data_IF_181938973362
#
_entry.id   IF_181938973362
#
_cell.length_a   1.000
_cell.length_b   1.000
_cell.length_c   1.000
_cell.angle_alpha   90.00
_cell.angle_beta   90.00
_cell.angle_gamma   90.00
#
_symmetry.space_group_name_H-M   'P 1'
#
loop_
_entity.id
_entity.type
_entity.pdbx_description
1 polymer ?
#
# COMPACT_ATOMS: atom_id res chain seq x y z
N UNK A 1 8.48 45.13 -13.19
CA UNK A 1 7.18 44.45 -14.00
C UNK A 1 5.95 44.20 -13.84
N UNK A 2 4.51 45.21 -13.77
CA UNK A 2 3.52 44.89 -13.90
C UNK A 2 3.37 43.77 -14.91
N UNK A 3 2.47 43.34 -14.33
CA UNK A 3 1.35 41.78 -15.12
C UNK A 3 1.03 42.32 -16.74
N UNK A 4 0.41 44.16 -16.43
CA UNK A 4 0.01 44.74 -17.54
C UNK A 4 1.33 45.08 -18.48
N UNK A 5 2.34 45.44 -18.12
CA UNK A 5 3.45 45.93 -19.13
C UNK A 5 4.34 44.42 -19.84
N UNK A 6 4.01 43.22 -18.71
CA UNK A 6 4.51 41.72 -19.00
C UNK A 6 3.80 41.75 -20.32
N UNK A 7 2.34 41.97 -20.36
CA UNK A 7 1.43 41.40 -21.61
C UNK A 7 1.33 42.01 -22.52
N UNK A 8 1.16 43.37 -22.16
CA UNK A 8 1.60 44.60 -23.51
C UNK A 8 2.84 44.20 -24.21
N UNK A 9 4.03 43.72 -23.52
CA UNK A 9 5.45 43.51 -24.20
C UNK A 9 5.24 41.72 -25.00
N UNK A 10 4.11 40.99 -24.48
CA UNK A 10 4.27 39.69 -24.99
C UNK A 10 3.15 39.94 -26.29
N UNK A 11 2.29 40.66 -26.40
CA UNK A 11 1.29 41.46 -27.55
C UNK A 11 2.35 41.77 -28.93
N UNK A 12 3.04 43.00 -27.82
CA UNK A 12 3.53 43.21 -29.23
C UNK A 12 4.89 42.32 -30.12
N UNK A 13 4.79 40.64 -29.45
CA UNK A 13 5.72 39.40 -30.20
C UNK A 13 4.89 38.50 -30.80
N UNK A 14 3.66 38.42 -30.08
CA UNK A 14 3.08 37.08 -30.38
C UNK A 14 1.81 37.59 -30.91
N UNK A 15 1.54 39.06 -31.05
CA UNK A 15 -0.04 39.42 -31.04
C UNK A 15 -1.00 38.70 -29.87
N UNK A 16 -1.99 39.53 -29.50
CA UNK A 16 -2.80 39.88 -28.58
C UNK A 16 -3.52 38.69 -28.16
N UNK A 17 -4.41 38.02 -29.46
CA UNK A 17 -5.14 37.10 -29.43
C UNK A 17 -4.14 35.89 -28.86
N UNK A 18 -2.68 35.69 -29.10
CA UNK A 18 -1.95 34.42 -28.53
C UNK A 18 -1.80 34.84 -27.58
N UNK A 19 -0.91 36.02 -27.21
CA UNK A 19 -1.27 36.15 -25.60
C UNK A 19 -2.53 35.75 -24.73
N UNK A 20 -3.04 36.40 -24.98
CA UNK A 20 -4.38 36.46 -24.07
C UNK A 20 -4.64 34.99 -23.82
N UNK A 21 -4.83 33.81 -24.92
CA UNK A 21 -4.95 32.10 -25.42
C UNK A 21 -4.02 31.78 -24.22
N UNK A 22 -2.65 32.01 -23.52
CA UNK A 22 -1.71 31.40 -23.55
C UNK A 22 -1.94 32.12 -22.07
N UNK A 23 -2.11 32.77 -21.69
CA UNK A 23 -2.49 33.46 -20.57
C UNK A 23 -3.66 33.00 -19.70
N UNK A 24 -4.55 32.65 -20.12
CA UNK A 24 -5.91 32.01 -20.26
C UNK A 24 -5.48 30.09 -19.83
N UNK A 25 -4.78 29.95 -20.44
CA UNK A 25 -4.23 27.94 -20.18
C UNK A 25 -3.68 28.17 -19.57
N UNK A 26 -2.67 29.17 -18.95
CA UNK A 26 -1.56 29.29 -17.83
C UNK A 26 -2.32 29.35 -16.67
N UNK A 27 -3.14 30.38 -16.51
CA UNK A 27 -4.08 30.65 -15.23
C UNK A 27 -4.59 29.45 -14.54
N UNK A 28 -5.78 29.24 -15.88
CA UNK A 28 -6.01 27.83 -15.83
C UNK A 28 -5.30 26.01 -15.04
N UNK A 29 -3.98 26.15 -15.54
CA UNK A 29 -3.05 25.19 -15.03
C UNK A 29 -2.96 26.12 -13.57
N UNK A 30 -2.61 27.08 -13.05
CA UNK A 30 -2.20 27.38 -12.14
C UNK A 30 -3.14 27.05 -11.04
N UNK A 31 -4.77 27.15 -11.38
CA UNK A 31 -5.91 26.96 -10.71
C UNK A 31 -5.90 25.31 -10.19
N UNK A 32 -5.53 24.53 -11.27
CA UNK A 32 -5.63 23.11 -11.50
C UNK A 32 -4.85 22.53 -10.35
N UNK A 33 -3.43 22.92 -10.31
CA UNK A 33 -2.34 22.79 -9.30
C UNK A 33 -3.26 23.46 -7.96
N UNK A 34 -3.07 24.46 -7.82
CA UNK A 34 -4.16 24.97 -6.67
C UNK A 34 -4.77 24.27 -5.97
N UNK A 35 -6.24 23.61 -6.69
CA UNK A 35 -6.83 22.58 -6.31
C UNK A 35 -6.28 20.97 -5.95
N UNK A 36 -5.75 20.89 -6.69
CA UNK A 36 -5.04 19.58 -6.36
C UNK A 36 -4.16 19.56 -5.40
N UNK A 37 -3.59 20.72 -5.16
CA UNK A 37 -2.86 20.80 -3.73
C UNK A 37 -3.70 20.65 -2.21
N UNK A 38 -4.66 22.02 -2.62
CA UNK A 38 -6.23 21.65 -1.46
C UNK A 38 -6.44 20.52 -1.40
N UNK A 39 -6.88 19.99 -2.49
CA UNK A 39 -7.31 18.11 -1.94
C UNK A 39 -6.17 17.60 -1.36
N UNK A 40 -5.18 17.44 -1.87
CA UNK A 40 -4.15 16.88 -0.85
C UNK A 40 -3.88 17.06 0.48
N UNK A 41 -4.17 18.56 0.55
CA UNK A 41 -3.66 18.77 2.00
C UNK A 41 -5.06 18.49 3.08
N UNK A 42 -6.48 19.20 2.43
CA UNK A 42 -7.99 18.53 2.83
C UNK A 42 -8.03 16.91 3.68
N UNK A 43 -7.28 16.27 2.42
CA UNK A 43 -7.28 14.96 2.48
C UNK A 43 -6.28 14.17 3.23
N UNK A 44 -5.08 15.06 3.63
CA UNK A 44 -3.65 14.50 4.51
C UNK A 44 -4.59 14.75 5.96
N UNK A 45 -4.80 16.36 6.07
CA UNK A 45 -4.80 16.91 7.61
C UNK A 45 -6.17 16.86 7.85
N UNK A 46 -7.21 17.16 7.29
CA UNK A 46 -8.88 17.47 7.61
C UNK A 46 -9.54 16.62 7.72
N UNK A 47 -9.91 16.34 6.25
CA UNK A 47 -10.88 15.04 5.98
C UNK A 47 -10.58 13.40 6.63
N UNK A 48 -11.40 13.14 7.17
CA UNK A 48 -11.76 11.85 7.49
C UNK A 48 -12.72 10.73 6.05
N UNK A 49 -11.83 9.66 6.51
CA UNK A 49 -12.13 8.04 5.44
C UNK A 49 -13.62 7.64 5.50
N UNK A 50 -14.03 6.82 5.12
CA UNK A 50 -15.35 6.12 5.21
C UNK A 50 -15.28 5.27 6.57
N UNK A 51 -16.77 5.41 7.36
CA UNK A 51 -16.17 4.58 8.25
C UNK A 51 -16.83 2.69 8.35
N UNK A 52 -15.27 2.39 8.76
CA UNK A 52 -15.68 0.54 9.22
C UNK A 52 -17.03 -0.02 8.70
N UNK A 53 -17.58 0.71 9.60
CA UNK A 53 -19.12 -0.11 9.65
C UNK A 53 -20.19 0.09 8.26
N UNK A 54 -19.54 0.89 7.38
CA UNK A 54 -20.11 0.45 5.97
C UNK A 54 -19.83 -0.84 5.42
N UNK A 55 -19.15 -1.40 5.75
CA UNK A 55 -18.48 -2.84 5.24
C UNK A 55 -19.01 -4.29 6.13
N UNK A 56 -19.38 -3.57 7.35
CA UNK A 56 -20.42 -4.52 7.97
C UNK A 56 -20.11 -4.24 9.55
N UNK A 57 -21.21 -4.88 10.12
CA UNK A 57 -21.54 -4.77 11.56
C UNK A 57 -20.62 -4.86 12.84
N UNK A 58 -20.93 -5.31 14.22
CA UNK A 58 -19.53 -5.81 14.84
C UNK A 58 -20.42 -6.71 14.74
N UNK A 59 -19.04 -7.41 14.91
CA UNK A 59 -18.74 -9.18 14.80
C UNK A 59 -18.63 -9.72 13.82
N UNK A 60 -19.33 -8.84 12.81
CA UNK A 60 -18.35 -9.36 10.91
C UNK A 60 -16.38 -9.52 11.21
N UNK A 61 -16.00 -10.37 10.44
CA UNK A 61 -15.08 -10.71 10.57
C UNK A 61 -14.29 -10.42 9.23
N UNK A 62 -12.44 -9.77 9.58
CA UNK A 62 -12.02 -9.71 8.69
C UNK A 62 -10.89 -10.76 8.82
N UNK A 63 -10.15 -11.04 7.16
CA UNK A 63 -9.14 -11.54 6.86
C UNK A 63 -7.70 -10.73 6.66
N UNK A 64 -6.55 -11.76 7.27
CA UNK A 64 -5.44 -10.79 7.26
C UNK A 64 -4.60 -11.47 7.21
N UNK A 65 -3.68 -11.37 6.05
CA UNK A 65 -2.98 -12.29 5.44
C UNK A 65 -1.02 -11.47 5.88
N UNK A 66 -0.15 -12.22 6.29
CA UNK A 66 1.15 -11.87 7.07
C UNK A 66 0.45 -11.39 8.58
N UNK A 67 -0.38 -11.51 9.19
CA UNK A 67 -1.14 -11.13 10.44
C UNK A 67 0.26 -11.48 11.30
N UNK A 68 1.38 -12.41 11.76
CA UNK A 68 1.91 -12.32 12.79
C UNK A 68 2.78 -11.30 13.14
N UNK A 69 3.50 -10.35 12.35
CA UNK A 69 4.70 -9.03 12.87
C UNK A 69 3.87 -7.68 11.94
N UNK A 70 4.35 -6.81 12.66
CA UNK A 70 4.36 -5.64 11.65
C UNK A 70 2.81 -5.10 11.21
N UNK A 71 2.81 -4.51 10.54
CA UNK A 71 1.36 -4.10 9.49
C UNK A 71 0.29 -4.92 9.53
N UNK A 72 0.50 -6.38 9.61
CA UNK A 72 -0.37 -7.17 9.58
C UNK A 72 -0.94 -7.06 10.91
N UNK A 73 -0.17 -7.78 11.54
CA UNK A 73 -0.46 -7.53 13.53
C UNK A 73 -1.33 -6.62 13.89
N UNK A 74 -0.39 -5.30 13.28
CA UNK A 74 -1.43 -3.95 13.79
C UNK A 74 -3.00 -4.07 13.47
N UNK A 75 -3.12 -4.40 12.08
CA UNK A 75 -4.65 -4.25 11.15
C UNK A 75 -5.09 -5.42 11.98
N UNK A 76 -4.53 -6.34 12.62
CA UNK A 76 -5.52 -7.56 13.76
C UNK A 76 -5.67 -6.86 14.82
N UNK A 77 -5.08 -6.12 15.73
CA UNK A 77 -5.21 -5.47 16.56
C UNK A 77 -6.28 -4.32 16.53
N UNK A 78 -5.85 -3.32 15.69
CA UNK A 78 -6.73 -2.00 15.42
C UNK A 78 -8.36 -2.57 14.82
N UNK A 79 -8.31 -3.50 14.09
CA UNK A 79 -9.60 -3.99 13.74
C UNK A 79 -10.69 -4.80 15.07
N UNK A 80 -9.91 -5.61 16.00
CA UNK A 80 -10.32 -6.22 17.14
C UNK A 80 -10.63 -5.36 17.90
N UNK A 81 -10.03 -4.11 17.80
CA UNK A 81 -10.24 -2.87 18.89
C UNK A 81 -11.65 -1.95 18.29
N UNK A 82 -11.99 -2.07 16.97
CA UNK A 82 -12.91 -1.75 16.17
C UNK A 82 -14.46 -2.69 16.50
N UNK A 83 -14.30 -3.65 17.14
CA UNK A 83 -15.41 -4.69 17.14
C UNK A 83 -15.25 -5.95 16.02
N UNK A 84 -14.95 -5.93 15.20
CA UNK A 84 -14.45 -7.26 14.21
C UNK A 84 -13.84 -8.61 14.87
N UNK A 85 -14.12 -9.53 14.61
CA UNK A 85 -13.60 -10.84 14.51
C UNK A 85 -12.38 -11.15 13.72
N UNK A 86 -11.53 -11.96 14.10
CA UNK A 86 -10.25 -12.11 13.22
C UNK A 86 -9.94 -13.37 12.64
N UNK A 87 -9.75 -13.60 11.27
CA UNK A 87 -8.77 -14.97 10.71
C UNK A 87 -7.57 -14.33 10.49
N UNK A 88 -6.57 -14.87 11.26
CA UNK A 88 -5.45 -14.66 10.97
C UNK A 88 -4.62 -15.24 9.67
N UNK A 89 -3.87 -15.08 9.10
CA UNK A 89 -3.21 -16.17 8.35
C UNK A 89 -1.44 -15.67 8.28
N UNK A 90 -1.10 -16.34 8.47
CA UNK A 90 0.83 -16.24 8.15
C UNK A 90 1.45 -17.46 8.26
N UNK A 91 2.45 -17.93 8.16
CA UNK A 91 3.35 -19.07 8.11
C UNK A 91 3.67 -19.83 9.64
N UNK A 92 3.98 -19.40 10.67
CA UNK A 92 4.03 -19.45 12.01
C UNK A 92 2.75 -19.66 13.00
N UNK A 93 2.41 -20.93 12.97
CA UNK A 93 1.50 -21.49 13.77
C UNK A 93 1.24 -20.90 15.28
N UNK A 94 2.51 -20.78 15.95
CA UNK A 94 2.78 -20.58 17.32
C UNK A 94 2.45 -19.22 17.38
N UNK A 95 3.27 -18.12 16.42
CA UNK A 95 2.86 -16.51 16.61
C UNK A 95 1.59 -15.97 16.50
N UNK A 96 0.50 -16.96 15.03
CA UNK A 96 -0.94 -16.46 15.04
C UNK A 96 -1.65 -17.22 16.71
N UNK A 97 -1.06 -18.07 17.14
CA UNK A 97 -1.76 -18.40 18.39
C UNK A 97 -1.51 -17.45 19.44
N UNK A 98 -0.44 -17.04 19.53
CA UNK A 98 -0.21 -16.01 20.78
C UNK A 98 -0.75 -14.71 20.35
N UNK A 99 -1.24 -14.26 18.94
CA UNK A 99 -1.96 -12.75 18.61
C UNK A 99 -3.38 -13.09 19.05
N UNK A 100 -3.67 -14.77 18.37
CA UNK A 100 -5.36 -14.93 18.66
C UNK A 100 -5.43 -14.58 20.27
N UNK A 101 -4.91 -15.01 21.48
CA UNK A 101 -5.19 -15.00 22.67
C UNK A 101 -4.57 -13.48 23.17
N UNK A 102 -4.11 -13.10 22.78
CA UNK A 102 -3.52 -11.48 22.60
C UNK A 102 -5.34 -10.81 22.66
N UNK A 103 -5.26 -10.95 21.16
CA UNK A 103 -6.61 -10.23 20.77
C UNK A 103 -7.82 -10.94 21.45
N UNK A 104 -8.04 -11.73 21.85
CA UNK A 104 -9.19 -12.37 22.70
C UNK A 104 -9.24 -11.88 24.08
N UNK A 105 -8.29 -11.67 24.77
CA UNK A 105 -7.66 -11.20 26.11
C UNK A 105 -8.04 -10.14 26.31
N UNK A 106 -7.21 -9.12 25.30
CA UNK A 106 -7.70 -7.47 24.99
C UNK A 106 -9.01 -7.17 24.53
N UNK A 107 -10.22 -7.85 23.97
CA UNK A 107 -10.93 -7.24 23.57
C UNK A 107 -12.09 -8.71 23.81
N UNK A 108 -12.92 -8.61 24.79
CA UNK A 108 -13.86 -9.20 25.10
C UNK A 108 -14.84 -9.49 24.56
N UNK A 109 -14.87 -10.57 23.96
CA UNK A 109 -16.55 -10.96 23.13
C UNK A 109 -15.94 -10.74 21.09
N UNK A 110 -14.28 -10.95 20.90
CA UNK A 110 -14.11 -10.54 19.76
C UNK A 110 -13.75 -12.09 19.60
N UNK A 111 -13.76 -12.88 18.43
CA UNK A 111 -13.29 -14.26 17.81
C UNK A 111 -12.27 -14.07 16.95
N UNK A 112 -11.27 -14.97 17.13
CA UNK A 112 -10.69 -14.95 15.95
C UNK A 112 -10.22 -16.90 15.80
N UNK A 113 -9.77 -16.97 14.45
CA UNK A 113 -9.40 -17.73 13.44
C UNK A 113 -7.98 -17.68 13.32
N UNK A 114 -7.35 -19.35 13.44
CA UNK A 114 -5.73 -18.81 12.60
C UNK A 114 -5.88 -20.62 11.02
N UNK A 115 -4.95 -19.67 10.46
CA UNK A 115 -4.53 -20.05 9.31
C UNK A 115 -3.07 -20.12 9.37
N UNK A 116 -2.28 -21.18 9.11
CA UNK A 116 -0.84 -21.54 9.20
C UNK A 116 -0.69 -21.82 7.25
N UNK A 117 -0.24 -21.00 7.06
CA UNK A 117 0.09 -20.97 5.49
C UNK A 117 0.95 -20.15 4.89
N UNK A 118 2.32 -20.95 4.00
CA UNK A 118 3.18 -20.53 3.44
C UNK A 118 3.02 -20.48 2.14
N UNK A 119 2.64 -19.27 1.62
CA UNK A 119 2.98 -18.31 0.73
C UNK A 119 3.41 -18.78 -0.83
N UNK A 120 4.96 -19.10 -0.15
CA UNK A 120 5.85 -19.26 -0.84
C UNK A 120 5.94 -20.85 -1.83
N UNK A 121 5.12 -21.53 -0.87
CA UNK A 121 4.93 -23.19 -2.01
C UNK A 121 3.65 -22.99 -2.55
N UNK A 122 2.71 -22.17 -3.00
CA UNK A 122 1.83 -22.09 -3.55
C UNK A 122 0.76 -23.45 -3.17
N UNK A 123 0.62 -23.77 -2.38
CA UNK A 123 -0.33 -25.12 -2.17
C UNK A 123 -1.58 -24.68 -2.00
N UNK A 124 -2.30 -25.58 -3.11
CA UNK A 124 -3.61 -25.03 -3.57
C UNK A 124 -5.00 -26.03 -2.51
N UNK A 125 -3.94 -27.07 -1.23
CA UNK A 125 -4.77 -27.43 -0.67
C UNK A 125 -4.95 -26.26 1.04
N UNK A 126 -3.80 -25.15 0.60
CA UNK A 126 -3.22 -24.24 1.59
C UNK A 126 -5.07 -22.87 1.51
N UNK A 127 -5.10 -22.61 -0.32
CA UNK A 127 -6.23 -22.51 -0.77
C UNK A 127 -7.36 -22.58 0.05
N UNK A 128 -7.53 -23.88 -0.36
CA UNK A 128 -9.04 -24.67 0.05
C UNK A 128 -8.87 -24.62 1.65
N UNK A 129 -8.14 -24.81 2.37
CA UNK A 129 -8.55 -24.60 4.17
C UNK A 129 -8.81 -22.89 3.73
N UNK A 130 -8.25 -22.44 3.57
CA UNK A 130 -8.55 -21.11 3.37
C UNK A 130 -10.06 -21.49 2.99
N UNK A 131 -10.53 -21.21 2.34
CA UNK A 131 -11.77 -21.22 1.62
C UNK A 131 -12.79 -22.02 2.54
N UNK A 132 -12.47 -22.85 3.11
CA UNK A 132 -12.84 -23.36 4.28
C UNK A 132 -13.18 -23.05 5.80
N UNK A 133 -11.90 -22.25 6.02
CA UNK A 133 -12.20 -21.40 7.18
C UNK A 133 -13.28 -19.80 7.01
N UNK A 134 -12.81 -19.34 5.78
CA UNK A 134 -13.92 -17.89 5.55
C UNK A 134 -15.43 -18.63 5.29
N UNK A 135 -15.60 -19.76 4.41
CA UNK A 135 -16.93 -20.53 4.70
C UNK A 135 -18.32 -19.83 5.81
N UNK A 136 -19.57 -19.14 5.26
CA UNK A 136 -20.27 -19.19 6.26
C UNK A 136 -19.42 -17.89 6.93
N UNK A 137 -18.92 -17.22 6.83
CA UNK A 137 -18.03 -15.89 7.60
C UNK A 137 -19.05 -14.74 6.76
N UNK A 138 -19.48 -14.06 8.03
CA UNK A 138 -19.78 -12.78 7.21
C UNK A 138 -18.43 -12.15 7.12
N UNK A 139 -17.07 -11.67 5.96
CA UNK A 139 -16.08 -11.61 5.90
C UNK A 139 -16.50 -9.77 5.22
N UNK A 140 -16.01 -8.87 6.00
CA UNK A 140 -16.34 -7.29 6.19
C UNK A 140 -15.46 -7.11 5.40
N UNK A 141 -13.94 -6.91 5.77
CA UNK A 141 -12.82 -6.88 5.54
C UNK A 141 -11.51 -7.76 4.86
N UNK A 142 -10.90 -8.04 4.00
CA UNK A 142 -9.72 -8.41 3.50
C UNK A 142 -8.87 -7.31 3.01
N UNK A 143 -7.52 -7.45 4.24
CA UNK A 143 -6.37 -7.27 3.90
C UNK A 143 -5.43 -7.79 3.70
N UNK A 144 -4.85 -8.10 2.24
CA UNK A 144 -3.41 -8.57 1.38
C UNK A 144 -2.60 -8.12 2.01
N UNK A 145 -2.06 -8.23 2.47
CA UNK A 145 -0.36 -7.93 3.50
C UNK A 145 0.54 -8.71 3.37
N UNK A 146 0.25 -10.03 3.37
CA UNK A 146 1.53 -10.82 3.05
C UNK A 146 2.42 -10.42 1.52
N UNK A 147 3.20 -10.69 1.90
CA UNK A 147 4.85 -9.86 1.08
C UNK A 147 6.14 -10.37 1.51
N UNK A 148 6.87 -10.47 0.41
CA UNK A 148 8.33 -10.68 0.27
C UNK A 148 8.87 -9.14 -0.37
N UNK A 149 10.03 -8.90 -0.11
CA UNK A 149 10.91 -8.06 -0.83
C UNK A 149 12.02 -8.70 -0.86
N UNK A 150 13.43 -7.92 -1.81
CA UNK A 150 14.58 -8.85 -1.76
C UNK A 150 15.15 -8.33 -0.19
N UNK A 151 16.21 -9.46 -0.15
CA UNK A 151 16.62 -9.37 1.85
C UNK A 151 17.68 -8.09 1.33
N UNK A 152 18.58 -7.59 0.07
CA UNK A 152 19.18 -6.15 0.59
C UNK A 152 18.60 -6.04 -1.45
N UNK A 153 19.00 -4.88 -1.22
CA UNK A 153 18.94 -4.31 -2.55
C UNK A 153 20.28 -4.94 -3.48
N UNK A 154 20.12 -5.66 -4.84
CA UNK A 154 20.61 -6.33 -5.60
C UNK A 154 20.45 -6.50 -6.95
N UNK A 155 21.70 -6.82 -7.98
CA UNK A 155 21.53 -6.49 -9.47
C UNK A 155 20.40 -7.52 -9.63
N UNK A 156 19.69 -7.19 -10.89
CA UNK A 156 18.77 -8.68 -11.30
C UNK A 156 19.13 -9.64 -12.07
N UNK A 157 20.72 -9.07 -12.91
CA UNK A 157 21.16 -10.05 -13.22
C UNK A 157 22.39 -11.35 -11.41
N UNK A 158 22.04 -10.38 -10.67
CA UNK A 158 22.57 -11.26 -9.52
C UNK A 158 21.66 -11.88 -8.61
N UNK A 159 20.28 -11.68 -8.81
CA UNK A 159 19.41 -11.66 -7.96
C UNK A 159 19.04 -13.51 -8.48
N UNK A 160 18.77 -13.67 -7.39
CA UNK A 160 18.96 -15.59 -7.10
C UNK A 160 17.42 -15.72 -7.53
N UNK A 161 17.33 -16.58 -8.90
CA UNK A 161 15.89 -17.06 -9.15
C UNK A 161 14.78 -17.42 -8.18
N UNK A 162 15.58 -18.39 -7.18
CA UNK A 162 14.71 -18.89 -6.40
C UNK A 162 13.89 -17.63 -5.52
N UNK A 163 14.67 -16.71 -4.67
CA UNK A 163 14.40 -15.29 -4.64
C UNK A 163 13.40 -14.74 -5.56
N UNK A 164 13.66 -14.62 -6.66
CA UNK A 164 12.47 -14.19 -7.79
C UNK A 164 11.04 -14.55 -7.78
N UNK A 165 11.05 -16.27 -8.23
CA UNK A 165 10.32 -16.90 -7.98
C UNK A 165 9.49 -16.62 -6.89
N UNK A 166 10.30 -16.76 -5.01
CA UNK A 166 9.28 -16.37 -3.89
C UNK A 166 8.69 -14.77 -3.78
N UNK A 167 9.11 -13.77 -4.42
CA UNK A 167 8.92 -12.34 -4.83
C UNK A 167 7.32 -12.81 -5.56
N UNK A 168 7.19 -13.32 -6.88
CA UNK A 168 6.01 -13.19 -7.57
C UNK A 168 4.75 -14.29 -7.16
N UNK A 169 5.64 -15.28 -6.19
CA UNK A 169 4.26 -15.99 -5.51
C UNK A 169 3.84 -15.37 -4.94
N UNK A 170 4.55 -14.72 -3.51
CA UNK A 170 4.17 -14.14 -2.72
C UNK A 170 3.32 -13.22 -3.10
N UNK A 171 3.67 -12.19 -3.45
CA UNK A 171 3.24 -10.61 -3.58
C UNK A 171 2.16 -10.98 -4.97
N UNK A 172 2.10 -11.61 -5.76
CA UNK A 172 1.10 -11.73 -6.82
C UNK A 172 0.42 -12.55 -6.61
N UNK A 173 0.34 -14.28 -7.13
CA UNK A 173 -0.01 -15.41 -7.17
C UNK A 173 -0.50 -15.10 -5.99
N UNK A 174 -0.17 -15.13 -4.60
CA UNK A 174 -0.56 -15.19 -3.35
C UNK A 174 -1.94 -14.30 -2.95
N UNK A 175 -1.60 -13.14 -3.38
CA UNK A 175 -2.74 -12.01 -3.31
C UNK A 175 -4.03 -12.52 -4.35
N UNK A 176 -3.52 -12.51 -5.54
CA UNK A 176 -5.10 -12.90 -6.41
C UNK A 176 -5.83 -14.34 -5.39
N UNK A 177 -4.98 -15.38 -5.46
CA UNK A 177 -5.92 -17.03 -5.19
C UNK A 177 -6.49 -16.36 -3.67
N UNK A 178 -5.69 -15.88 -2.41
CA UNK A 178 -6.83 -15.48 -1.31
C UNK A 178 -7.98 -14.65 -1.39
N UNK A 179 -7.73 -13.56 -2.59
CA UNK A 179 -8.81 -12.60 -2.98
C UNK A 179 -9.82 -13.47 -3.84
N UNK A 180 -9.48 -14.20 -4.48
CA UNK A 180 -10.67 -14.91 -5.12
C UNK A 180 -11.50 -16.09 -4.06
N UNK A 181 -10.69 -16.23 -2.76
CA UNK A 181 -11.33 -17.01 -2.07
C UNK A 181 -12.38 -16.29 -1.02
N UNK A 182 -11.99 -14.97 -0.88
CA UNK A 182 -12.79 -14.35 0.00
C UNK A 182 -14.06 -13.14 -0.81
N UNK A 183 -13.68 -12.73 -1.96
CA UNK A 183 -14.12 -12.69 -2.48
C UNK A 183 -15.90 -12.41 -2.96
N UNK A 184 -15.77 -13.66 -3.75
CA UNK A 184 -17.10 -14.18 -3.87
C UNK A 184 -18.54 -14.00 -2.40
N UNK A 185 -18.23 -13.97 -1.60
CA UNK A 185 -19.12 -14.08 -0.02
C UNK A 185 -19.03 -12.38 0.44
N UNK A 186 -18.56 -11.50 -0.13
CA UNK A 186 -18.84 -10.15 -0.35
C UNK A 186 -19.40 -9.58 -1.32
N UNK A 187 -19.32 -9.85 -2.36
CA UNK A 187 -20.25 -10.04 -3.79
C UNK A 187 -21.48 -10.09 -3.34
N UNK A 188 -21.68 -11.41 -2.83
CA UNK A 188 -22.73 -12.35 -2.43
C UNK A 188 -24.11 -11.57 -1.11
N UNK A 189 -23.11 -10.55 -0.33
CA UNK A 189 -23.27 -10.06 0.80
C UNK A 189 -23.82 -8.51 -0.01
N UNK A 190 -23.26 -8.07 -1.08
CA UNK A 190 -23.26 -6.76 -1.63
C UNK A 190 -22.10 -5.81 -0.72
N UNK A 191 -21.23 -5.99 -0.11
CA UNK A 191 -20.72 -5.21 0.79
C UNK A 191 -19.39 -6.10 1.26
N UNK A 192 -18.53 -5.06 0.82
CA UNK A 192 -17.06 -5.66 1.48
C UNK A 192 -15.48 -4.49 1.27
N UNK A 193 -14.93 -4.98 1.53
CA UNK A 193 -13.53 -3.76 1.70
C UNK A 193 -12.51 -4.57 1.82
N UNK A 194 -11.93 -4.56 0.41
CA UNK A 194 -10.22 -5.53 -0.08
C UNK A 194 -9.21 -4.49 0.02
N UNK A 195 -8.12 -4.31 0.62
CA UNK A 195 -7.24 -3.57 1.10
C UNK A 195 -5.84 -4.46 0.80
N UNK A 196 -5.37 -3.83 -0.27
CA UNK A 196 -4.14 -4.30 -0.62
C UNK A 196 -2.86 -3.62 -0.77
N UNK A 197 -1.82 -3.98 0.20
CA UNK A 197 -0.58 -3.52 0.67
C UNK A 197 0.23 -2.76 -0.75
N UNK A 198 0.34 -2.13 -1.23
CA UNK A 198 1.15 -1.67 -2.32
C UNK A 198 2.64 -1.38 -1.28
N UNK A 199 3.28 -0.08 -2.59
CA UNK A 199 4.47 0.45 -1.61
C UNK A 199 4.90 1.25 -2.78
N UNK A 200 5.49 2.00 -2.25
CA UNK A 200 6.18 2.83 -3.11
C UNK A 200 7.14 2.62 -4.29
N UNK A 201 7.78 1.59 -3.88
CA UNK A 201 8.25 0.00 -5.18
C UNK A 201 7.90 0.07 -6.05
N UNK A 202 6.04 0.09 -5.93
CA UNK A 202 5.58 -0.01 -7.10
C UNK A 202 4.97 1.15 -7.83
N UNK A 203 4.94 2.35 -6.98
CA UNK A 203 4.40 3.30 -7.58
C UNK A 203 5.50 4.29 -8.25
N UNK A 204 6.79 4.20 -8.37
CA UNK A 204 8.04 4.28 -9.12
C UNK A 204 9.15 3.15 -8.96
N UNK A 205 9.53 3.56 -10.38
CA UNK A 205 10.60 2.39 -10.56
C UNK A 205 11.79 2.52 -10.19
N UNK A 206 12.06 1.06 -9.31
CA UNK A 206 13.12 1.05 -8.03
C UNK A 206 13.86 -0.07 -8.20
N UNK A 207 15.11 0.96 -8.97
CA UNK A 207 16.11 0.14 -9.20
C UNK A 207 17.09 -0.50 -7.95
N UNK A 208 17.74 -1.95 -8.53
CA UNK A 208 18.13 -2.77 -7.20
C UNK A 208 17.16 -3.35 -6.50
N UNK A 209 16.09 -3.10 -7.06
CA UNK A 209 14.40 -4.14 -6.35
C UNK A 209 13.49 -4.44 -7.62
N UNK A 210 14.44 -5.07 -8.72
CA UNK A 210 13.44 -4.91 -9.85
C UNK A 210 12.16 -5.81 -9.92
N UNK A 211 12.52 -6.64 -9.44
CA UNK A 211 11.08 -7.88 -9.26
C UNK A 211 10.30 -7.56 -8.55
N UNK A 212 10.71 -7.02 -7.55
CA UNK A 212 10.03 -6.93 -5.86
C UNK A 212 8.99 -5.02 -6.60
N UNK A 213 9.52 -4.44 -7.24
CA UNK A 213 9.13 -3.28 -7.76
C UNK A 213 8.11 -3.66 -9.22
N UNK A 214 8.63 -4.46 -9.87
CA UNK A 214 7.26 -5.14 -10.46
C UNK A 214 6.15 -6.04 -10.03
N UNK A 215 6.43 -6.50 -8.84
CA UNK A 215 5.03 -7.14 -8.20
C UNK A 215 4.14 -6.54 -7.22
N UNK A 216 4.24 -5.32 -7.21
CA UNK A 216 4.00 -4.09 -6.49
C UNK A 216 3.02 -3.13 -7.54
N UNK A 217 3.81 -2.91 -8.90
CA UNK A 217 3.36 -1.99 -9.45
C UNK A 217 2.20 -2.82 -10.23
N UNK A 218 2.26 -4.47 -10.43
CA UNK A 218 1.22 -5.32 -10.82
C UNK A 218 0.15 -5.67 -9.99
N UNK A 219 0.42 -4.89 -8.95
CA UNK A 219 -0.62 -5.27 -7.84
C UNK A 219 -1.60 -3.63 -7.80
N UNK A 220 -0.93 -2.56 -8.27
CA UNK A 220 -1.87 -1.30 -8.32
C UNK A 220 -2.58 -0.89 -9.23
N UNK A 221 -1.72 -2.23 -10.90
CA UNK A 221 -3.31 -1.85 -12.06
C UNK A 221 -3.96 -2.90 -12.00
N UNK A 222 -3.96 -4.43 -10.73
CA UNK A 222 -4.66 -5.37 -10.62
C UNK A 222 -5.67 -4.10 -9.59
N UNK A 223 -5.35 -3.96 -8.46
CA UNK A 223 -6.35 -3.25 -7.36
C UNK A 223 -7.55 -2.47 -8.31
N UNK A 224 -7.29 -1.91 -8.52
CA UNK A 224 -7.78 -0.59 -9.20
C UNK A 224 -8.79 -0.89 -10.61
N UNK A 225 -8.48 -2.23 -11.17
CA UNK A 225 -8.88 -2.76 -12.33
C UNK A 225 -10.29 -3.54 -11.54
N UNK A 226 -9.63 -4.40 -10.55
CA UNK A 226 -10.61 -5.71 -9.73
C UNK A 226 -11.67 -4.39 -9.14
N UNK A 227 -10.74 -3.22 -8.71
CA UNK A 227 -12.22 -2.34 -7.91
C UNK A 227 -13.75 -1.55 -9.10
N UNK A 228 -12.95 -1.61 -10.43
CA UNK A 228 -13.88 -1.07 -11.28
C UNK A 228 -15.28 -2.63 -11.62
N UNK A 229 -14.53 -3.27 -11.18
CA UNK A 229 -15.40 -4.93 -11.54
C UNK A 229 -16.59 -4.73 -9.88
N UNK A 230 -15.84 -4.60 -9.40
CA UNK A 230 -16.47 -5.01 -7.92
C UNK A 230 -17.36 -4.14 -7.35
N UNK A 231 -17.04 -2.32 -7.73
CA UNK A 231 -17.72 -1.64 -7.54
C UNK A 231 -19.63 -1.55 -7.35
N UNK A 232 -20.11 -2.72 -8.66
CA UNK A 232 -21.34 -2.92 -8.77
C UNK A 232 -22.20 -3.16 -7.83
N UNK A 233 -21.15 -4.29 -7.14
CA UNK A 233 -21.35 -4.99 -6.30
C UNK A 233 -20.92 -4.66 -4.72
N UNK A 234 -20.87 -3.29 -4.74
CA UNK A 234 -21.07 -2.51 -3.58
C UNK A 234 -19.75 -3.15 -2.83
N UNK A 235 -18.84 -3.70 -3.52
CA UNK A 235 -17.20 -4.40 -2.65
C UNK A 235 -16.21 -3.14 -3.04
N UNK A 236 -15.81 -2.36 -2.05
CA UNK A 236 -14.89 -1.15 -2.58
C UNK A 236 -13.45 -2.05 -2.63
N UNK A 237 -12.11 -1.97 -3.43
CA UNK A 237 -11.21 -2.21 -3.24
C UNK A 237 -10.34 -1.13 -2.86
N UNK A 238 -8.91 -1.29 -2.38
CA UNK A 238 -8.27 0.01 -2.48
C UNK A 238 -6.45 -0.73 -2.12
N UNK A 239 -5.89 0.28 -2.91
CA UNK A 239 -4.36 -0.19 -2.45
C UNK A 239 -4.07 1.08 -1.58
N UNK A 240 -3.26 0.71 -1.11
CA UNK A 240 -2.15 1.24 0.27
C UNK A 240 -0.73 1.36 -0.22
N UNK A 241 -0.71 2.17 -0.27
CA UNK A 241 1.19 2.66 -0.96
C UNK A 241 1.65 3.38 0.79
N UNK A 242 1.98 2.40 1.24
CA UNK A 242 3.08 2.60 2.49
C UNK A 242 4.97 2.91 1.26
N UNK A 243 5.84 4.14 2.29
CA UNK A 243 7.23 4.18 2.04
C UNK A 243 7.63 2.94 2.87
N UNK A 244 8.85 3.77 3.43
CA UNK A 244 9.70 2.59 4.44
C UNK A 244 8.91 3.06 5.91
N UNK A 245 8.26 1.90 6.93
CA UNK A 245 7.70 1.51 7.85
C UNK A 245 8.64 0.50 8.87
N UNK A 246 8.87 1.16 10.20
CA UNK A 246 9.58 -0.03 10.93
C UNK A 246 8.98 -1.12 11.20
N UNK A 247 9.65 -1.88 10.41
CA UNK A 247 9.14 -4.13 10.48
C UNK A 247 10.61 -4.93 9.95
N UNK A 248 10.35 -5.89 10.24
CA UNK A 248 11.51 -6.75 9.52
C UNK A 248 12.00 -6.84 8.33
N UNK A 249 10.76 -6.44 7.46
CA UNK A 249 11.16 -6.95 6.28
C UNK A 249 11.87 -5.29 5.86
N UNK A 250 11.87 -4.24 6.11
CA UNK A 250 12.54 -3.29 5.57
C UNK A 250 13.85 -2.88 6.70
N UNK A 251 14.18 -3.83 7.80
CA UNK A 251 15.29 -3.69 8.78
C UNK A 251 15.50 -2.28 9.17
N UNK A 252 14.48 -1.46 9.25
CA UNK A 252 14.56 -0.34 9.66
C UNK A 252 13.73 -0.53 11.28
N UNK A 253 14.97 -0.54 12.22
CA UNK A 253 14.60 -0.52 14.07
C UNK A 253 13.80 1.00 14.19
N UNK A 254 14.14 2.11 14.12
CA UNK A 254 13.82 3.50 14.71
C UNK A 254 12.53 4.39 13.86
N UNK A 255 11.74 4.51 14.73
CA UNK A 255 10.89 5.53 13.44
C UNK A 255 11.46 6.98 13.71
N UNK A 256 10.75 7.39 12.60
CA UNK A 256 11.20 9.11 11.96
C UNK A 256 9.69 9.88 11.96
N UNK A 257 9.98 10.99 11.67
CA UNK A 257 8.82 11.54 11.31
C UNK A 257 8.69 11.13 9.51
N UNK A 258 9.47 10.42 8.87
CA UNK A 258 9.02 9.56 7.58
C UNK A 258 9.39 8.39 7.32
N UNK A 259 9.34 7.79 8.69
CA UNK A 259 9.20 6.09 8.65
C UNK A 259 8.37 6.05 10.11
N UNK A 260 6.90 6.20 9.58
CA UNK A 260 6.12 5.15 11.02
C UNK A 260 6.18 4.12 11.58
N UNK A 261 5.77 3.99 12.86
CA UNK A 261 5.65 2.62 13.34
C UNK A 261 4.40 1.91 12.61
N UNK A 262 4.07 0.78 12.89
CA UNK A 262 3.15 -0.17 12.15
C UNK A 262 1.69 -0.02 12.79
N UNK A 263 1.87 0.81 14.11
CA UNK A 263 0.97 1.63 14.56
C UNK A 263 0.14 2.84 14.33
N UNK A 264 1.39 3.50 13.84
CA UNK A 264 0.82 5.15 13.12
C UNK A 264 0.56 4.64 11.76
N UNK A 265 1.20 3.82 11.20
CA UNK A 265 0.56 3.41 9.51
C UNK A 265 -0.97 3.06 9.63
N UNK A 266 -1.24 1.92 10.15
CA UNK A 266 -2.38 1.62 10.05
C UNK A 266 -3.19 2.28 10.82
N UNK A 267 -3.26 2.78 11.68
CA UNK A 267 -4.18 3.96 12.40
C UNK A 267 -4.27 5.03 11.06
N UNK A 268 -3.18 5.63 10.59
CA UNK A 268 -3.59 6.57 9.58
C UNK A 268 -4.49 5.79 7.77
N UNK A 269 -4.33 4.60 8.26
CA UNK A 269 -4.88 3.91 6.95
C UNK A 269 -6.33 3.99 7.10
N UNK A 270 -6.61 3.26 8.49
CA UNK A 270 -7.79 2.75 8.76
C UNK A 270 -8.87 4.16 9.05
N UNK A 271 -8.24 5.62 9.00
CA UNK A 271 -9.45 7.07 9.30
C UNK A 271 -8.50 7.36 7.95
N UNK A 272 -8.25 6.66 6.90
CA UNK A 272 -8.24 7.38 5.44
C UNK A 272 -9.05 6.89 4.25
N UNK A 273 -9.77 5.62 4.57
CA UNK A 273 -10.10 4.46 3.61
C UNK A 273 -11.45 5.51 2.62
N UNK A 274 -11.07 5.11 1.53
CA UNK A 274 -11.98 5.88 0.65
C UNK A 274 -11.82 7.36 0.17
N UNK A 275 -10.91 7.62 1.23
CA UNK A 275 -10.39 9.02 0.66
C UNK A 275 -9.45 8.88 -1.09
N UNK A 276 -9.74 10.30 -2.07
CA UNK A 276 -8.98 10.59 -2.78
C UNK A 276 -7.37 10.48 -2.64
N UNK A 277 -7.50 11.34 -1.48
CA UNK A 277 -6.19 11.66 -1.05
C UNK A 277 -4.86 12.31 -1.83
N UNK A 278 -3.91 11.82 -1.76
CA UNK A 278 -2.64 12.64 -2.36
C UNK A 278 -2.00 11.88 -3.76
N UNK A 279 -2.53 10.86 -3.64
CA UNK A 279 -2.57 9.63 -5.25
C UNK A 279 -3.72 10.09 -6.25
N UNK A 280 -3.77 11.08 -6.72
CA UNK A 280 -4.18 12.25 -7.38
C UNK A 280 -4.48 11.36 -8.45
N UNK A 281 -6.02 10.83 -9.48
CA UNK A 281 -5.52 10.39 -11.09
C UNK A 281 -5.89 8.58 -10.60
N UNK A 282 -4.87 8.37 -9.30
CA UNK A 282 -4.89 6.79 -8.75
C UNK A 282 -5.89 6.33 -8.57
N UNK A 283 -6.94 5.88 -9.46
CA UNK A 283 -8.21 5.27 -8.82
C UNK A 283 -8.44 3.82 -7.91
N UNK A 284 -8.82 4.17 -6.91
CA UNK A 284 -8.72 3.36 -5.56
C UNK A 284 -7.65 3.24 -4.95
N UNK A 285 -6.77 4.44 -5.01
CA UNK A 285 -5.31 4.45 -4.37
C UNK A 285 -5.34 5.06 -3.03
N UNK A 286 -4.69 4.85 -1.86
CA UNK A 286 -4.28 6.17 -0.48
C UNK A 286 -2.96 5.63 -0.21
N UNK A 287 -2.37 6.95 0.14
CA UNK A 287 -0.87 6.83 0.83
C UNK A 287 -0.95 7.28 2.26
N UNK A 288 -1.60 6.80 3.36
CA UNK A 288 -2.64 7.83 4.30
C UNK A 288 -1.71 8.43 5.25
N UNK A 289 -0.50 7.84 5.54
CA UNK A 289 0.55 8.79 6.09
C UNK A 289 1.08 10.10 5.83
N UNK A 290 0.86 10.97 6.71
CA UNK A 290 0.85 12.31 6.14
C UNK A 290 1.91 12.26 5.01
N UNK A 291 3.71 12.73 5.66
CA UNK A 291 4.60 12.74 5.54
C UNK A 291 4.63 11.39 3.82
N UNK A 292 4.60 10.02 4.10
CA UNK A 292 4.62 9.45 2.65
C UNK A 292 3.59 9.83 1.37
N UNK A 293 2.28 10.78 2.14
CA UNK A 293 1.28 11.35 1.39
C UNK A 293 1.67 12.88 0.82
N UNK A 294 2.75 13.16 1.38
CA UNK A 294 3.33 14.72 0.83
C UNK A 294 4.25 14.13 -0.30
N UNK A 295 5.10 13.33 0.20
CA UNK A 295 6.36 12.46 -0.84
C UNK A 295 5.55 12.09 -2.25
N UNK A 296 4.47 11.36 -1.83
CA UNK A 296 3.90 10.77 -3.34
C UNK A 296 3.32 11.80 -4.12
N UNK A 297 2.70 12.94 -3.52
CA UNK A 297 2.13 14.38 -4.08
C UNK A 297 3.13 14.96 -4.81
N UNK A 298 4.27 14.88 -4.03
CA UNK A 298 5.63 16.10 -4.60
C UNK A 298 6.38 15.47 -5.80
N UNK A 299 6.43 13.76 -5.93
CA UNK A 299 7.07 13.10 -6.74
C UNK A 299 5.59 12.59 -8.12
N UNK A 300 4.84 12.83 -7.70
CA UNK A 300 3.88 12.62 -8.50
C UNK A 300 3.70 13.71 -9.42
N UNK A 301 3.29 15.00 -9.20
CA UNK A 301 2.87 16.51 -9.55
C UNK A 301 3.73 17.46 -9.94
N UNK A 302 4.71 17.40 -9.57
CA UNK A 302 6.20 18.58 -9.57
C UNK A 302 7.17 17.24 -10.69
N UNK A 303 7.81 16.32 -9.90
CA UNK A 303 8.60 15.59 -11.11
C UNK A 303 8.53 14.44 -11.71
N UNK A 304 7.25 13.72 -11.72
CA UNK A 304 7.10 12.56 -12.55
C UNK A 304 7.53 11.43 -11.79
N UNK A 305 6.98 10.17 -11.85
CA UNK A 305 7.26 8.95 -11.47
C UNK A 305 8.34 8.41 -12.62
N UNK A 306 8.28 8.81 -13.70
CA UNK A 306 9.51 8.41 -14.72
C UNK A 306 10.65 9.03 -15.02
N UNK A 307 10.59 10.63 -14.05
CA UNK A 307 11.83 10.88 -14.42
C UNK A 307 13.65 10.84 -14.15
N UNK A 308 14.28 11.04 -14.58
CA UNK A 308 15.47 10.09 -15.10
C UNK A 308 15.68 10.97 -13.43
N UNK A 309 15.76 12.07 -12.85
CA UNK A 309 16.53 12.61 -11.99
C UNK A 309 16.01 12.06 -10.63
N UNK A 310 14.84 11.28 -10.68
CA UNK A 310 14.09 10.52 -9.59
C UNK A 310 13.86 9.08 -9.60
N UNK A 311 14.75 8.31 -10.44
CA UNK A 311 15.30 7.40 -10.96
C UNK A 311 16.73 7.11 -9.90
N UNK A 312 17.41 8.20 -10.69
CA UNK A 312 18.92 8.28 -10.58
C UNK A 312 18.82 8.69 -8.59
N UNK A 313 18.02 9.16 -8.06
CA UNK A 313 18.21 9.45 -6.46
C UNK A 313 18.02 8.39 -6.30
N UNK A 314 16.51 7.32 -6.77
CA UNK A 314 16.33 6.09 -6.21
C UNK A 314 17.39 5.28 -5.91
N UNK A 315 18.07 5.16 -7.51
CA UNK A 315 18.76 4.37 -7.49
C UNK A 315 20.22 4.89 -6.72
N UNK A 316 20.90 5.63 -6.17
CA UNK A 316 21.76 5.77 -5.50
C UNK A 316 21.25 5.80 -3.94
N UNK A 317 20.26 5.93 -3.85
CA UNK A 317 19.71 5.28 -2.06
C UNK A 317 20.11 3.62 -1.96
N UNK A 318 19.54 3.14 -2.82
CA UNK A 318 18.95 1.68 -3.05
C UNK A 318 21.11 0.82 -3.23
N UNK A 319 21.82 2.01 -4.00
CA UNK A 319 22.78 1.25 -4.03
C UNK A 319 23.98 1.87 -2.85
N UNK A 320 23.74 2.78 -2.29
CA UNK A 320 24.26 2.93 -0.57
C UNK A 320 23.73 2.06 0.01
N UNK A 321 22.44 1.74 0.25
CA UNK A 321 21.95 0.24 1.21
C UNK A 321 22.41 -1.25 0.63
N UNK A 322 22.72 -1.36 -0.29
CA UNK A 322 23.56 -2.34 -1.10
C UNK A 322 24.78 -2.26 -0.23
N UNK A 323 25.53 -1.48 -0.37
CA UNK A 323 27.01 -0.81 -0.58
C UNK A 323 27.02 -1.29 1.47
N UNK A 324 26.43 -0.98 2.41
CA UNK A 324 26.11 -1.12 3.46
C UNK A 324 26.48 -2.64 4.05
N UNK A 325 25.07 -3.25 2.99
CA UNK A 325 24.66 -4.79 3.50
C UNK A 325 26.32 -5.41 3.19
N UNK A 326 26.60 -5.44 1.89
CA UNK A 326 27.94 -6.18 1.68
C UNK A 326 28.95 -6.09 2.68
N UNK A 327 29.14 -4.67 3.20
CA UNK A 327 30.26 -4.49 4.48
C UNK A 327 29.73 -5.40 5.56
N UNK A 328 28.53 -5.27 5.38
CA UNK A 328 27.88 -6.12 6.87
C UNK A 328 28.13 -7.34 6.95
N UNK A 329 27.87 -7.98 5.71
CA UNK A 329 28.45 -9.75 5.61
C UNK A 329 29.76 -9.84 5.40
N UNK A 330 30.30 -9.14 5.00
CA UNK A 330 31.68 -9.48 5.05
C UNK A 330 32.37 -9.58 6.21
N UNK A 331 31.59 -8.57 7.07
CA UNK A 331 32.58 -8.74 8.71
C UNK A 331 31.79 -9.32 9.38
N UNK A 332 30.62 -9.98 9.08
CA UNK A 332 30.08 -11.09 9.89
C UNK A 332 31.17 -12.40 9.08
N UNK A 333 31.05 -12.63 8.02
CA UNK A 333 32.14 -13.50 7.32
C UNK A 333 33.64 -13.67 7.90
N UNK A 334 34.01 -12.76 8.10
CA UNK A 334 35.36 -12.56 8.74
C UNK A 334 35.14 -12.97 10.94
N UNK A 335 33.96 -13.30 10.93
CA UNK A 335 34.19 -13.11 12.32
C UNK A 335 33.48 -14.76 12.51
N UNK A 336 33.19 -15.53 11.52
CA UNK A 336 32.90 -16.90 11.72
C UNK A 336 33.82 -18.20 11.24
#
# INVERSE_FOLDING_TARGET
MYVTEFLARADSFIGPYTTHTLAFFGAATVVVCALKFLNAFLSLFILSGTNLRKYGPKGSWTVITGASDGIGKEFALQLAAKGFNIVLVSRTASKLAALATEIENKYPGIKTKTLAMDFSKDSAEDYKRLAEVVDGLDVAILVNNVGKSHDMPVSFLETAESEMEDIITINVKGTLKVTRAVAPGMVERKRGLILTMGSFGGFLPTPLLATYSGSKAFLQHWSTALGAELKPHGVHTQLVIGYLITSAMSKVRKSSMMIPTPKQFVKATLSKINLKGTAGGMVGTITPFWSHGVMHWAIQELLGVWNGIVLGQNYGMHANIRKRALRKKEREAKKA
#
